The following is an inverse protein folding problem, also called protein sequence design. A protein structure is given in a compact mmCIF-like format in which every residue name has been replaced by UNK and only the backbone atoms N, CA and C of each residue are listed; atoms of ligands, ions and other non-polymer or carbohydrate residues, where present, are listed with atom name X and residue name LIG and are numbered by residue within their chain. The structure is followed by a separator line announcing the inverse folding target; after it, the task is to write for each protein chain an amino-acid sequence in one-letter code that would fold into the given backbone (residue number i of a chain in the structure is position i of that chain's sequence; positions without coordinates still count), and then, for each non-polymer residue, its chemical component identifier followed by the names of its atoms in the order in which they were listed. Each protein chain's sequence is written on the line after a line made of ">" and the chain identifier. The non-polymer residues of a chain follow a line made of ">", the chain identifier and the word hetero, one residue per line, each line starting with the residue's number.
data_IF_619315262565
#
_entry.id   IF_619315262565
#
_cell.length_a   1.000
_cell.length_b   1.000
_cell.length_c   1.000
_cell.angle_alpha   90.00
_cell.angle_beta   90.00
_cell.angle_gamma   90.00
#
_symmetry.space_group_name_H-M   'P 1'
#
loop_
_entity.id
_entity.type
_entity.pdbx_description
1 polymer ?
#
# COMPACT_ATOMS: atom_id res chain seq x y z
N UNK A 1 40.49 66.25 12.20
CA UNK A 1 39.13 66.38 13.50
C UNK A 1 38.49 64.76 13.09
N UNK A 2 38.69 63.61 13.75
CA UNK A 2 37.74 62.43 13.65
C UNK A 2 36.62 62.59 13.75
N UNK A 3 35.67 61.99 12.45
CA UNK A 3 34.31 61.70 12.38
C UNK A 3 34.21 61.49 13.46
N UNK A 4 33.27 61.19 14.43
CA UNK A 4 32.37 60.48 15.37
C UNK A 4 31.17 59.69 15.05
N UNK A 5 31.07 58.32 14.48
CA UNK A 5 29.34 58.07 13.92
C UNK A 5 28.87 57.84 14.96
N UNK A 6 27.58 57.98 15.43
CA UNK A 6 27.02 57.40 16.19
C UNK A 6 27.04 56.01 16.63
N UNK A 7 27.29 55.20 17.81
CA UNK A 7 27.40 53.98 17.99
C UNK A 7 25.88 52.57 17.32
N UNK A 8 25.18 53.71 17.16
CA UNK A 8 24.20 52.91 16.06
C UNK A 8 24.21 53.39 14.72
N UNK A 9 24.64 53.60 14.17
CA UNK A 9 25.15 53.55 12.61
C UNK A 9 25.12 52.11 12.21
N UNK A 10 26.21 51.56 12.78
CA UNK A 10 26.89 49.95 12.25
C UNK A 10 25.43 49.09 12.50
N UNK A 11 24.13 49.02 13.68
CA UNK A 11 23.38 48.39 13.77
C UNK A 11 22.33 48.85 13.01
N UNK A 12 22.03 50.09 12.37
CA UNK A 12 21.10 50.55 11.56
C UNK A 12 21.24 50.11 9.87
N UNK A 13 23.09 50.08 9.83
CA UNK A 13 23.14 49.56 8.35
C UNK A 13 22.82 47.79 8.46
N UNK A 14 23.37 46.80 9.10
CA UNK A 14 22.77 45.26 9.58
C UNK A 14 21.57 45.32 9.21
N UNK A 15 20.80 46.03 10.33
CA UNK A 15 18.89 46.10 9.99
C UNK A 15 18.52 46.67 7.97
N UNK A 16 19.35 47.09 7.26
CA UNK A 16 18.83 47.98 5.99
C UNK A 16 19.50 46.56 4.97
N UNK A 17 20.49 45.89 5.36
CA UNK A 17 21.00 44.86 5.00
C UNK A 17 20.43 43.63 4.67
N UNK A 18 19.88 43.46 6.33
CA UNK A 18 18.86 42.43 6.39
C UNK A 18 17.20 42.25 5.61
N UNK A 19 16.97 43.92 5.88
CA UNK A 19 15.71 43.92 5.23
C UNK A 19 15.47 43.67 3.46
N UNK A 20 16.87 44.29 3.00
CA UNK A 20 17.18 44.03 1.63
C UNK A 20 17.12 42.48 1.37
N UNK A 21 17.73 41.72 1.98
CA UNK A 21 17.71 40.18 1.53
C UNK A 21 16.76 39.78 2.00
N UNK A 22 15.67 40.09 2.88
CA UNK A 22 14.36 39.73 3.28
C UNK A 22 13.22 40.57 1.73
N UNK A 23 13.91 41.08 1.48
CA UNK A 23 13.01 42.11 0.34
C UNK A 23 13.45 40.80 -1.02
N UNK A 24 14.45 41.26 -1.29
CA UNK A 24 15.18 40.08 -2.29
C UNK A 24 14.60 38.54 -2.13
N UNK A 25 14.61 37.86 -1.00
CA UNK A 25 14.03 36.48 -0.98
C UNK A 25 12.74 36.33 -1.38
N UNK A 26 11.69 37.86 -0.89
CA UNK A 26 10.46 37.50 -1.14
C UNK A 26 9.96 38.06 -3.00
N UNK A 27 11.13 38.67 -3.65
CA UNK A 27 10.29 38.86 -4.74
C UNK A 27 11.12 37.90 -5.48
N UNK A 28 11.94 36.69 -5.05
CA UNK A 28 12.09 35.65 -5.92
C UNK A 28 11.60 34.79 -5.92
N UNK A 29 11.46 34.84 -4.63
CA UNK A 29 9.79 33.34 -4.56
C UNK A 29 8.24 33.91 -4.94
N UNK A 30 7.90 35.35 -4.42
CA UNK A 30 6.42 35.49 -4.99
C UNK A 30 6.26 35.33 -6.66
N UNK A 31 7.16 36.05 -7.08
CA UNK A 31 6.96 35.19 -8.72
C UNK A 31 6.72 33.83 -9.42
N UNK A 32 7.14 32.74 -8.57
CA UNK A 32 6.69 31.32 -8.66
C UNK A 32 5.95 30.87 -8.32
N UNK A 33 5.08 31.62 -6.98
CA UNK A 33 3.83 31.66 -6.98
C UNK A 33 3.13 32.09 -7.30
N UNK A 34 3.06 33.38 -7.87
CA UNK A 34 1.65 33.85 -9.25
C UNK A 34 2.21 32.75 -10.51
N UNK A 35 3.32 32.07 -10.62
CA UNK A 35 3.41 31.28 -12.05
C UNK A 35 2.81 30.31 -11.55
N UNK A 36 2.84 29.23 -10.49
CA UNK A 36 2.30 28.09 -10.20
C UNK A 36 0.24 28.64 -10.15
N UNK A 37 -0.11 30.25 -10.22
CA UNK A 37 -1.70 30.12 -10.63
C UNK A 37 -1.74 30.14 -12.10
N UNK A 38 -0.60 31.06 -12.65
CA UNK A 38 -1.19 31.14 -13.78
C UNK A 38 -0.48 30.63 -15.26
N UNK A 39 0.37 29.31 -14.96
CA UNK A 39 0.36 28.42 -16.32
C UNK A 39 1.38 27.53 -15.89
N UNK A 40 2.25 26.77 -17.17
CA UNK A 40 3.51 25.54 -16.46
C UNK A 40 4.76 26.46 -15.79
N UNK A 41 4.99 25.74 -14.67
CA UNK A 41 6.16 25.95 -14.04
C UNK A 41 7.06 24.57 -14.01
N UNK A 42 8.25 25.18 -14.85
CA UNK A 42 9.29 23.99 -14.94
C UNK A 42 10.47 24.19 -14.12
N UNK A 43 10.32 23.29 -13.24
CA UNK A 43 10.94 23.24 -12.02
C UNK A 43 12.77 22.85 -11.75
N UNK A 44 12.99 21.78 -12.69
CA UNK A 44 13.42 21.13 -12.68
C UNK A 44 14.03 20.75 -14.01
N UNK A 45 15.19 20.86 -14.65
CA UNK A 45 15.56 20.37 -16.62
C UNK A 45 16.96 20.04 -16.18
N UNK A 46 17.40 18.81 -16.68
CA UNK A 46 18.23 18.25 -17.61
C UNK A 46 18.72 18.08 -18.69
N UNK A 47 19.01 18.43 -19.80
CA UNK A 47 19.28 18.02 -21.08
C UNK A 47 17.57 18.56 -21.58
N UNK A 48 17.16 16.98 -22.07
CA UNK A 48 15.39 17.09 -22.44
C UNK A 48 14.75 16.70 -21.07
N UNK A 49 15.33 15.82 -20.42
CA UNK A 49 14.32 16.21 -19.14
C UNK A 49 13.54 16.80 -18.26
N UNK A 50 12.32 16.88 -17.73
CA UNK A 50 12.25 17.90 -17.15
C UNK A 50 11.07 17.79 -15.57
N UNK A 51 10.51 18.35 -15.02
CA UNK A 51 9.63 18.42 -14.16
C UNK A 51 8.95 19.63 -14.21
N UNK A 52 7.54 19.50 -15.02
CA UNK A 52 6.86 20.50 -14.74
C UNK A 52 5.60 20.52 -13.62
N UNK A 53 5.30 21.33 -13.49
CA UNK A 53 4.14 22.01 -12.59
C UNK A 53 2.69 22.53 -13.16
N UNK A 54 1.51 22.52 -12.84
CA UNK A 54 0.60 22.60 -13.77
C UNK A 54 0.65 22.79 -15.19
N UNK A 55 0.98 21.95 -15.85
CA UNK A 55 1.47 22.33 -17.62
C UNK A 55 0.06 22.58 -18.34
N UNK A 56 0.22 23.12 -19.42
CA UNK A 56 -0.57 24.22 -20.30
C UNK A 56 -1.86 23.16 -20.89
N UNK A 57 -2.85 23.71 -20.68
CA UNK A 57 -4.21 23.00 -20.49
C UNK A 57 -4.78 21.79 -19.79
N UNK A 58 -4.17 21.70 -18.42
CA UNK A 58 -4.32 20.86 -17.52
C UNK A 58 -5.51 21.41 -16.59
N UNK A 59 -6.75 20.16 -16.63
CA UNK A 59 -8.04 20.47 -16.06
C UNK A 59 -8.20 20.59 -14.49
N UNK A 60 -6.61 20.23 -14.05
CA UNK A 60 -6.40 19.83 -12.74
C UNK A 60 -5.27 20.28 -12.42
N UNK A 61 -5.28 20.44 -11.16
CA UNK A 61 -3.17 20.52 -10.73
C UNK A 61 -2.57 19.16 -10.62
N UNK A 62 -1.74 19.17 -11.16
CA UNK A 62 -1.43 18.24 -11.81
C UNK A 62 0.47 18.51 -11.99
N UNK A 63 1.20 17.55 -11.79
CA UNK A 63 2.94 16.97 -12.19
C UNK A 63 3.07 16.25 -12.67
N UNK A 64 4.16 17.23 -13.95
CA UNK A 64 4.42 16.03 -15.10
C UNK A 64 5.88 15.51 -14.94
N UNK A 65 6.44 14.18 -14.56
CA UNK A 65 7.45 13.99 -14.47
C UNK A 65 7.84 13.43 -16.17
N UNK A 66 8.66 13.85 -16.91
CA UNK A 66 9.03 14.11 -18.30
C UNK A 66 10.46 13.19 -18.38
N UNK A 67 10.87 11.80 -17.89
CA UNK A 67 12.33 11.76 -18.19
C UNK A 67 12.88 11.47 -19.65
N UNK A 68 12.04 11.01 -20.51
CA UNK A 68 12.23 11.34 -22.34
C UNK A 68 12.65 12.63 -22.48
N UNK A 69 11.76 13.85 -21.90
CA UNK A 69 11.73 14.86 -22.16
C UNK A 69 10.56 15.51 -24.18
N UNK A 70 10.47 14.32 -23.96
CA UNK A 70 9.34 14.85 -25.44
C UNK A 70 7.73 15.31 -25.10
N UNK A 71 7.77 15.60 -24.06
CA UNK A 71 6.18 16.07 -23.04
C UNK A 71 5.27 14.88 -23.73
N UNK A 72 5.17 14.00 -24.56
CA UNK A 72 3.78 13.50 -25.50
C UNK A 72 3.50 12.69 -24.02
N UNK A 73 4.35 12.18 -23.57
CA UNK A 73 3.72 10.57 -22.36
C UNK A 73 4.28 10.69 -21.29
N UNK A 74 4.28 12.11 -20.74
CA UNK A 74 5.24 11.91 -19.10
C UNK A 74 4.31 11.13 -18.30
N UNK A 75 5.05 10.50 -17.10
CA UNK A 75 4.09 10.55 -15.67
C UNK A 75 3.46 11.04 -15.00
N UNK A 76 2.67 11.21 -14.81
CA UNK A 76 1.60 12.50 -14.36
C UNK A 76 1.10 11.70 -13.02
N UNK A 77 0.93 13.20 -11.61
CA UNK A 77 0.43 13.27 -10.66
C UNK A 77 -0.78 14.15 -10.65
N UNK A 78 -2.14 13.67 -10.71
CA UNK A 78 -3.33 14.58 -10.67
C UNK A 78 -3.77 14.55 -9.18
N UNK A 79 -3.72 16.12 -8.73
CA UNK A 79 -4.95 15.40 -7.67
C UNK A 79 -6.55 16.58 -8.40
N UNK A 80 -7.55 15.32 -7.88
CA UNK A 80 -8.46 15.37 -7.88
C UNK A 80 -9.62 15.48 -6.93
N UNK A 81 -10.62 16.26 -7.06
CA UNK A 81 -11.92 16.27 -5.73
C UNK A 81 -13.09 15.31 -6.14
N UNK A 82 -13.42 14.65 -5.61
CA UNK A 82 -14.45 13.75 -5.59
C UNK A 82 -15.19 14.40 -4.99
N UNK A 83 -16.99 14.32 -4.66
CA UNK A 83 -17.99 14.26 -4.15
C UNK A 83 -17.30 14.20 -2.34
N UNK A 84 -16.65 15.83 -1.64
CA UNK A 84 -16.10 15.30 0.02
C UNK A 84 -14.76 14.47 -0.19
N UNK A 85 -14.03 14.16 -1.38
CA UNK A 85 -12.60 13.55 -1.12
C UNK A 85 -11.73 14.28 -1.49
N UNK A 86 -10.59 13.72 -1.34
CA UNK A 86 -9.34 14.18 -2.14
C UNK A 86 -8.98 13.02 -2.75
N UNK A 87 -8.54 13.24 -4.25
CA UNK A 87 -7.81 11.96 -4.64
C UNK A 87 -6.73 12.27 -5.56
N UNK A 88 -5.74 11.73 -5.12
CA UNK A 88 -4.41 11.61 -6.10
C UNK A 88 -4.64 10.56 -7.04
N UNK A 89 -4.15 10.72 -8.22
CA UNK A 89 -4.02 9.94 -9.32
C UNK A 89 -2.47 10.06 -9.42
N UNK A 90 -1.87 9.04 -10.07
CA UNK A 90 -0.75 8.13 -10.83
C UNK A 90 -1.28 8.14 -12.01
N UNK A 91 -0.76 8.41 -13.27
CA UNK A 91 -0.57 8.03 -14.80
C UNK A 91 0.71 7.54 -15.28
N UNK A 92 0.76 6.32 -15.42
CA UNK A 92 2.01 6.08 -16.25
C UNK A 92 2.08 6.91 -17.55
N UNK A 93 3.34 7.27 -18.69
CA UNK A 93 3.33 8.06 -19.42
C UNK A 93 3.33 7.08 -20.74
N UNK A 94 3.45 5.49 -20.57
CA UNK A 94 3.55 4.29 -21.14
C UNK A 94 1.73 3.96 -21.02
N UNK A 95 0.87 4.28 -20.31
CA UNK A 95 -0.27 3.92 -19.92
C UNK A 95 -1.71 4.93 -20.09
N UNK A 96 -2.33 4.82 -21.11
CA UNK A 96 -3.18 5.90 -21.03
C UNK A 96 -4.33 5.95 -19.82
N UNK A 97 -4.17 5.17 -19.10
CA UNK A 97 -5.13 4.89 -17.74
C UNK A 97 -4.49 5.40 -16.69
N UNK A 98 -4.83 5.28 -15.44
CA UNK A 98 -4.55 5.34 -13.85
C UNK A 98 -4.45 4.18 -13.95
N UNK A 99 -2.93 4.65 -13.17
CA UNK A 99 -2.15 3.09 -12.26
C UNK A 99 -2.18 3.11 -11.40
N UNK A 100 -2.36 4.40 -10.51
CA UNK A 100 -3.09 4.22 -9.15
C UNK A 100 -3.81 5.12 -8.69
N UNK A 101 -4.24 5.25 -7.37
CA UNK A 101 -4.66 6.08 -6.96
C UNK A 101 -4.91 5.95 -5.25
N UNK A 102 -4.67 7.24 -4.55
CA UNK A 102 -5.16 7.38 -3.34
C UNK A 102 -6.26 7.78 -3.25
N UNK A 103 -7.20 7.95 -2.20
CA UNK A 103 -8.56 8.63 -2.21
C UNK A 103 -8.23 8.64 -0.64
N UNK A 104 -8.87 9.65 0.33
CA UNK A 104 -8.88 10.42 1.20
C UNK A 104 -10.31 10.71 1.84
N UNK A 105 -10.65 10.53 2.53
CA UNK A 105 -12.36 10.62 3.20
C UNK A 105 -12.57 10.94 4.29
N UNK A 106 -13.40 11.84 4.60
CA UNK A 106 -13.89 11.22 6.25
C UNK A 106 -14.08 9.97 6.77
N UNK A 107 -12.64 9.71 8.05
CA UNK A 107 -13.25 8.22 8.63
C UNK A 107 -12.73 7.24 7.32
N UNK A 108 -12.21 7.56 6.69
CA UNK A 108 -11.60 6.60 5.26
C UNK A 108 -10.21 6.75 4.88
N UNK A 109 -9.45 5.91 4.22
CA UNK A 109 -8.65 5.82 3.32
C UNK A 109 -8.07 5.04 2.51
N UNK A 110 -8.19 4.88 1.00
CA UNK A 110 -7.96 4.23 -0.33
C UNK A 110 -7.11 4.02 -1.30
N UNK A 111 -6.32 2.82 -1.10
CA UNK A 111 -5.49 3.21 -2.66
C UNK A 111 -5.64 1.56 -3.26
N UNK A 112 -5.29 2.23 -4.48
CA UNK A 112 -6.08 1.31 -5.73
C UNK A 112 -5.17 1.38 -6.78
N UNK A 113 -4.75 0.06 -7.38
CA UNK A 113 -3.55 0.35 -8.19
C UNK A 113 -4.68 -0.30 -9.91
N UNK A 114 -4.14 0.49 -11.13
CA UNK A 114 -4.81 -0.17 -12.26
C UNK A 114 -4.44 -1.60 -12.96
N UNK A 115 -3.88 -2.29 -11.57
CA UNK A 115 -3.53 -4.03 -12.04
C UNK A 115 -5.06 -3.89 -11.07
N UNK A 116 -5.60 -3.82 -10.25
CA UNK A 116 -6.73 -4.62 -9.20
C UNK A 116 -6.15 -4.41 -8.00
N UNK A 117 -4.91 -4.41 -7.85
CA UNK A 117 -4.47 -4.43 -5.88
C UNK A 117 -4.88 -2.76 -5.43
N UNK A 118 -5.45 -3.55 -4.07
CA UNK A 118 -5.96 -2.34 -3.75
C UNK A 118 -5.47 -2.52 -1.79
N UNK A 119 -5.98 -1.48 -0.96
CA UNK A 119 -5.95 -1.63 0.60
C UNK A 119 -6.67 -0.26 0.21
N UNK A 120 -7.64 -0.50 1.59
CA UNK A 120 -8.39 0.44 2.54
C UNK A 120 -8.52 -0.16 4.05
N UNK A 121 -8.79 1.27 4.87
CA UNK A 121 -8.48 1.45 5.94
C UNK A 121 -9.99 2.55 5.90
N UNK A 122 -11.34 1.81 6.36
CA UNK A 122 -11.80 2.41 7.13
C UNK A 122 -12.47 2.60 8.34
N UNK A 123 -13.48 3.30 9.24
CA UNK A 123 -13.92 3.26 10.26
C UNK A 123 -14.34 1.67 11.11
N UNK A 124 -14.76 1.27 10.29
CA UNK A 124 -15.63 0.15 10.88
C UNK A 124 -14.85 -1.66 10.16
N UNK A 125 -14.04 -1.07 9.44
CA UNK A 125 -13.40 -1.98 8.19
C UNK A 125 -12.13 -2.29 7.28
N UNK A 126 -11.18 -2.78 7.71
CA UNK A 126 -10.25 -2.67 6.59
C UNK A 126 -9.84 -3.59 5.50
N UNK A 127 -9.87 -3.44 4.50
CA UNK A 127 -9.09 -4.63 3.66
C UNK A 127 -8.00 -4.25 2.83
N UNK A 128 -7.48 -5.31 2.36
CA UNK A 128 -6.08 -5.46 1.67
C UNK A 128 -6.34 -6.74 0.58
N UNK A 129 -5.73 -6.43 -0.64
CA UNK A 129 -5.76 -7.72 -1.43
C UNK A 129 -5.44 -7.08 -3.11
N UNK A 130 -5.99 -8.37 -3.90
CA UNK A 130 -6.72 -7.80 -5.15
C UNK A 130 -7.32 -8.22 -5.63
N UNK A 131 -7.72 -7.72 -6.61
CA UNK A 131 -9.26 -7.91 -7.43
C UNK A 131 -9.36 -7.10 -9.07
N UNK A 132 -8.81 -7.92 -9.91
CA UNK A 132 -8.77 -8.01 -10.83
C UNK A 132 -10.19 -8.54 -11.43
N UNK A 133 -10.97 -7.93 -12.15
CA UNK A 133 -12.69 -7.71 -12.92
C UNK A 133 -12.85 -9.60 -12.96
N UNK A 134 -11.62 -10.59 -12.93
CA UNK A 134 -11.80 -11.89 -13.06
C UNK A 134 -11.39 -12.92 -12.12
N UNK A 135 -10.87 -12.24 -11.08
CA UNK A 135 -10.07 -13.08 -9.91
C UNK A 135 -10.32 -12.04 -8.54
N UNK A 136 -10.51 -12.11 -7.39
CA UNK A 136 -10.18 -11.20 -6.12
C UNK A 136 -9.58 -12.56 -5.14
N UNK A 137 -8.91 -11.78 -4.54
CA UNK A 137 -8.22 -12.62 -3.39
C UNK A 137 -8.10 -11.23 -2.26
N UNK A 138 -8.51 -11.04 -1.24
CA UNK A 138 -8.19 -10.19 -0.29
C UNK A 138 -8.37 -10.66 1.21
N UNK A 139 -8.40 -10.14 1.98
CA UNK A 139 -8.55 -9.88 3.31
C UNK A 139 -9.39 -8.90 3.70
N UNK A 140 -10.62 -9.27 4.96
CA UNK A 140 -11.59 -8.20 5.31
C UNK A 140 -11.25 -8.46 6.95
N UNK A 141 -11.48 -7.30 7.54
CA UNK A 141 -11.29 -6.87 8.67
C UNK A 141 -11.87 -6.38 9.16
N UNK A 142 -12.93 -6.22 10.43
CA UNK A 142 -13.62 -5.10 10.95
C UNK A 142 -14.59 -5.93 12.41
N UNK A 143 -15.29 -5.27 12.76
CA UNK A 143 -15.87 -5.79 14.44
C UNK A 143 -16.53 -6.94 14.16
N UNK A 144 -15.74 -7.98 14.32
CA UNK A 144 -16.51 -9.49 14.62
C UNK A 144 -16.25 -10.49 13.25
N UNK A 145 -15.63 -9.58 11.95
CA UNK A 145 -15.31 -10.11 10.79
C UNK A 145 -13.48 -10.38 10.49
N UNK A 146 -13.15 -11.57 10.93
CA UNK A 146 -11.77 -11.40 10.00
C UNK A 146 -12.05 -12.57 8.79
N UNK A 147 -12.22 -12.58 7.61
CA UNK A 147 -12.32 -12.95 6.34
C UNK A 147 -11.52 -13.26 5.67
N UNK A 148 -10.83 -13.97 4.70
CA UNK A 148 -10.27 -13.86 3.80
C UNK A 148 -11.65 -14.56 2.32
N UNK A 149 -11.25 -13.56 1.12
CA UNK A 149 -12.30 -13.62 0.04
C UNK A 149 -11.35 -14.16 -1.01
N UNK A 150 -11.68 -15.14 -1.76
CA UNK A 150 -11.02 -15.28 -3.16
C UNK A 150 -10.44 -17.02 -2.95
N UNK A 151 -10.50 -17.54 -3.56
CA UNK A 151 -9.46 -18.82 -3.78
C UNK A 151 -7.62 -17.94 -3.98
N UNK A 152 -7.11 -18.21 -2.76
CA UNK A 152 -5.84 -17.94 -3.07
C UNK A 152 -5.36 -18.91 -4.08
N UNK A 153 -4.22 -18.40 -5.20
CA UNK A 153 -4.27 -19.15 -6.81
C UNK A 153 -4.27 -20.33 -5.96
N UNK A 154 -5.70 -21.11 -7.02
CA UNK A 154 -5.59 -22.51 -6.48
C UNK A 154 -5.29 -22.71 -7.76
N UNK A 155 -3.31 -22.96 -7.80
CA UNK A 155 -2.17 -23.57 -8.32
C UNK A 155 -1.99 -25.16 -7.47
N UNK A 156 -2.71 -25.82 -8.95
CA UNK A 156 -2.76 -27.26 -8.46
C UNK A 156 -1.16 -27.71 -8.31
N UNK A 157 0.15 -26.41 -8.19
CA UNK A 157 1.11 -26.55 -7.80
C UNK A 157 1.85 -24.54 -7.06
N UNK A 158 1.54 -24.78 -5.64
CA UNK A 158 2.13 -23.39 -5.29
C UNK A 158 3.52 -23.87 -5.34
N UNK A 159 4.34 -23.06 -5.66
CA UNK A 159 6.18 -22.55 -6.00
C UNK A 159 6.19 -23.09 -4.42
N UNK A 160 7.78 -23.43 -4.64
CA UNK A 160 8.75 -23.71 -2.75
C UNK A 160 8.63 -22.06 -2.16
N UNK A 161 8.38 -21.03 -2.08
CA UNK A 161 8.26 -19.86 -1.49
C UNK A 161 6.87 -18.85 -1.20
N UNK A 162 6.07 -20.05 -1.14
CA UNK A 162 5.07 -19.34 -0.87
C UNK A 162 5.00 -19.18 0.89
N UNK A 163 4.23 -17.85 1.10
CA UNK A 163 4.63 -17.36 2.09
C UNK A 163 3.75 -18.02 3.20
N UNK A 164 2.26 -18.13 2.74
CA UNK A 164 1.15 -18.44 3.92
C UNK A 164 0.35 -19.70 3.07
N UNK A 165 0.06 -20.77 4.14
CA UNK A 165 -0.87 -21.86 3.16
C UNK A 165 -2.48 -21.47 4.40
N UNK A 166 -2.96 -21.91 3.44
CA UNK A 166 -4.35 -22.08 4.49
C UNK A 166 -5.47 -22.55 4.10
N UNK A 167 -6.40 -23.57 4.95
CA UNK A 167 -7.80 -24.16 4.35
C UNK A 167 -8.36 -25.07 5.87
N UNK A 168 -8.72 -25.95 5.28
CA UNK A 168 -9.59 -26.34 6.03
C UNK A 168 -9.79 -28.11 5.70
N UNK A 169 -10.00 -29.47 6.38
CA UNK A 169 -10.16 -30.36 6.00
C UNK A 169 -11.22 -31.23 7.25
N UNK A 170 -12.43 -31.99 6.79
CA UNK A 170 -13.11 -32.21 7.90
C UNK A 170 -12.54 -33.85 7.55
N UNK A 171 -12.78 -34.36 8.84
CA UNK A 171 -11.97 -35.53 9.07
C UNK A 171 -13.33 -36.78 9.64
N UNK A 172 -13.66 -37.56 9.54
CA UNK A 172 -14.54 -38.85 9.56
C UNK A 172 -14.19 -39.82 10.88
N UNK A 173 -15.22 -39.80 11.56
CA UNK A 173 -15.11 -40.82 12.45
C UNK A 173 -14.41 -41.80 12.69
N UNK A 174 -13.00 -41.78 13.70
CA UNK A 174 -12.29 -42.85 14.09
C UNK A 174 -10.97 -42.53 14.07
N UNK A 175 -10.44 -41.25 13.08
CA UNK A 175 -9.32 -41.66 12.89
C UNK A 175 -9.17 -39.96 14.30
N UNK A 176 -7.57 -40.31 14.96
CA UNK A 176 -7.32 -39.30 16.42
C UNK A 176 -6.15 -38.70 15.40
N UNK A 177 -5.36 -38.60 14.36
CA UNK A 177 -4.30 -37.83 13.82
C UNK A 177 -4.68 -37.68 12.53
N UNK A 178 -4.49 -36.36 12.21
CA UNK A 178 -3.90 -36.16 10.25
C UNK A 178 -2.83 -35.46 9.86
N UNK A 179 -2.48 -36.01 8.70
CA UNK A 179 -0.85 -35.18 7.97
C UNK A 179 -1.86 -34.47 7.17
N UNK A 180 -1.18 -32.97 7.27
CA UNK A 180 -1.46 -32.26 6.24
C UNK A 180 -0.19 -31.89 4.84
N UNK A 181 -0.58 -32.47 3.90
CA UNK A 181 0.73 -32.42 3.15
C UNK A 181 0.56 -30.82 2.45
N UNK A 182 1.84 -30.31 2.21
CA UNK A 182 2.00 -28.90 1.32
C UNK A 182 1.40 -29.46 -0.24
N UNK A 183 1.35 -28.56 -1.00
CA UNK A 183 1.36 -28.84 -2.61
C UNK A 183 2.74 -29.20 -3.34
N UNK A 184 3.45 -28.54 -3.00
CA UNK A 184 5.25 -28.39 -2.84
C UNK A 184 6.21 -28.88 -1.59
N UNK A 185 7.32 -29.13 -1.71
CA UNK A 185 8.76 -29.20 -0.75
C UNK A 185 8.64 -27.56 -0.73
N UNK A 186 8.57 -27.29 0.53
CA UNK A 186 8.47 -25.40 0.68
C UNK A 186 10.60 -25.66 0.83
N UNK A 187 10.71 -24.49 0.33
CA UNK A 187 12.20 -24.00 1.12
C UNK A 187 12.59 -24.11 2.55
N UNK A 188 12.03 -24.36 3.59
CA UNK A 188 11.94 -24.09 4.83
C UNK A 188 10.87 -24.87 5.78
N UNK A 189 10.80 -25.00 6.99
CA UNK A 189 10.17 -25.67 7.90
C UNK A 189 9.11 -24.62 7.65
N UNK A 190 7.98 -24.87 7.58
CA UNK A 190 6.66 -23.83 7.94
C UNK A 190 6.11 -24.25 9.72
N UNK A 191 5.76 -23.09 10.22
CA UNK A 191 5.00 -22.49 11.50
C UNK A 191 3.56 -23.26 11.03
N UNK A 192 3.25 -24.26 11.22
CA UNK A 192 1.78 -24.42 11.74
C UNK A 192 0.85 -23.96 12.65
N UNK A 193 -0.35 -23.25 12.32
CA UNK A 193 -1.31 -22.66 13.36
C UNK A 193 -2.84 -23.70 12.96
N UNK A 194 -2.92 -24.25 13.89
CA UNK A 194 -4.20 -25.24 13.36
C UNK A 194 -5.43 -24.65 14.76
N UNK A 195 -6.28 -25.03 14.49
CA UNK A 195 -7.60 -24.82 15.14
C UNK A 195 -8.62 -26.19 15.06
N UNK A 196 -8.94 -26.55 15.97
CA UNK A 196 -10.25 -28.05 15.73
C UNK A 196 -11.07 -27.79 16.37
N UNK A 197 -12.81 -28.28 16.13
CA UNK A 197 -13.49 -28.02 16.07
C UNK A 197 -14.14 -29.65 16.12
N UNK A 198 -14.73 -30.09 17.00
CA UNK A 198 -15.73 -31.14 17.06
C UNK A 198 -17.36 -31.08 16.85
N UNK A 199 -17.93 -31.84 16.48
CA UNK A 199 -19.05 -31.93 15.96
C UNK A 199 -19.67 -32.55 17.30
N UNK A 200 -18.79 -32.69 18.70
CA UNK A 200 -19.79 -33.55 19.71
C UNK A 200 -20.01 -32.74 20.59
N UNK A 201 -19.40 -31.32 20.83
CA UNK A 201 -19.63 -30.37 22.01
C UNK A 201 -18.81 -30.76 22.93
N UNK A 202 -17.99 -31.76 23.25
CA UNK A 202 -16.72 -32.02 24.42
C UNK A 202 -15.48 -31.05 24.21
N UNK A 203 -14.68 -31.14 25.13
CA UNK A 203 -13.65 -30.66 25.05
C UNK A 203 -13.33 -31.84 24.80
N UNK A 204 -11.75 -31.52 23.84
CA UNK A 204 -10.85 -31.87 22.88
C UNK A 204 -9.18 -31.80 23.18
N UNK A 205 -8.27 -32.21 23.89
CA UNK A 205 -7.50 -31.75 23.69
C UNK A 205 -6.76 -32.48 22.44
N UNK A 206 -5.64 -31.48 21.55
CA UNK A 206 -5.44 -32.09 20.42
C UNK A 206 -3.66 -31.07 20.48
N UNK A 207 -2.65 -31.59 19.75
CA UNK A 207 -1.86 -30.84 19.61
C UNK A 207 -0.92 -30.88 18.02
N UNK A 208 0.09 -30.03 17.65
CA UNK A 208 0.79 -30.41 16.60
C UNK A 208 1.95 -31.25 16.93
N UNK A 209 2.02 -32.42 16.30
CA UNK A 209 2.97 -33.66 16.88
C UNK A 209 4.44 -33.63 15.79
N UNK A 210 4.27 -32.76 14.72
CA UNK A 210 5.54 -32.35 13.75
C UNK A 210 5.08 -31.48 12.64
N UNK A 211 6.22 -30.94 12.42
CA UNK A 211 5.97 -29.68 10.75
C UNK A 211 7.78 -30.27 10.28
N UNK A 212 7.53 -30.12 8.90
CA UNK A 212 8.46 -30.28 8.11
C UNK A 212 8.36 -29.42 6.80
N UNK A 213 9.37 -29.50 5.86
CA UNK A 213 8.93 -28.73 4.61
C UNK A 213 8.21 -29.09 3.78
N UNK A 214 7.27 -30.52 3.68
CA UNK A 214 6.32 -30.97 3.20
C UNK A 214 5.22 -31.09 3.56
N UNK A 215 4.58 -30.84 5.16
CA UNK A 215 3.81 -31.25 5.57
C UNK A 215 3.89 -31.10 6.95
N UNK A 216 2.67 -30.86 7.67
CA UNK A 216 2.28 -31.20 9.09
C UNK A 216 1.63 -32.11 9.77
N UNK A 217 1.65 -32.55 11.15
CA UNK A 217 0.93 -33.21 11.67
C UNK A 217 -0.02 -33.17 12.73
N UNK A 218 -1.21 -33.60 13.27
CA UNK A 218 -1.85 -32.89 14.27
C UNK A 218 -2.70 -34.18 14.87
N UNK A 219 -2.27 -34.59 16.33
CA UNK A 219 -3.72 -35.33 16.63
C UNK A 219 -4.29 -35.11 17.65
N UNK A 220 -5.72 -35.53 17.99
CA UNK A 220 -6.18 -35.15 18.80
C UNK A 220 -6.66 -36.18 19.73
N UNK A 221 -7.51 -36.18 20.85
CA UNK A 221 -7.91 -37.38 21.60
C UNK A 221 -9.24 -37.54 21.64
N UNK A 222 -9.91 -37.68 20.60
CA UNK A 222 -11.68 -37.77 19.96
C UNK A 222 -11.42 -39.02 18.82
N UNK A 223 -12.65 -39.58 18.84
CA UNK A 223 -12.90 -40.40 17.70
C UNK A 223 -14.23 -39.32 17.00
N UNK A 224 -14.72 -38.82 17.24
CA UNK A 224 -15.89 -38.20 16.82
C UNK A 224 -14.82 -37.18 15.65
N UNK A 225 -15.93 -37.43 14.57
CA UNK A 225 -15.37 -36.52 13.47
C UNK A 225 -15.19 -35.09 13.47
N UNK A 226 -14.17 -34.44 13.82
CA UNK A 226 -13.71 -32.69 13.64
C UNK A 226 -12.86 -32.29 12.30
N UNK A 227 -13.59 -30.97 12.14
CA UNK A 227 -13.38 -29.96 11.16
C UNK A 227 -11.77 -29.23 11.62
N UNK A 228 -10.98 -29.48 10.93
CA UNK A 228 -9.26 -28.88 10.81
C UNK A 228 -9.39 -27.82 10.51
N UNK A 229 -9.52 -26.63 11.20
CA UNK A 229 -9.13 -25.16 10.26
C UNK A 229 -7.29 -24.78 10.39
N UNK A 230 -6.88 -24.52 9.59
CA UNK A 230 -5.27 -24.20 9.23
C UNK A 230 -4.59 -23.49 8.65
N UNK A 231 -3.74 -22.46 9.11
CA UNK A 231 -2.94 -21.66 8.62
C UNK A 231 -1.18 -21.87 9.20
N UNK A 232 -0.29 -22.40 7.73
CA UNK A 232 1.14 -22.93 7.81
C UNK A 232 1.73 -21.30 7.56
N UNK A 233 2.70 -20.80 7.90
CA UNK A 233 3.42 -19.59 7.46
C UNK A 233 4.76 -19.85 7.42
N UNK A 234 5.78 -19.22 6.34
CA UNK A 234 6.90 -19.34 6.29
C UNK A 234 7.51 -18.50 7.89
N UNK A 235 8.74 -18.88 8.40
CA UNK A 235 9.80 -18.44 9.39
C UNK A 235 10.56 -17.35 8.78
#
# INVERSE_FOLDING_TARGET
>A
MAVVYPDDVLKRVRALELGQQQLFTSINTKPAFNRVESGPLVVGRVGTRQITLNPDGALNPEIWLDPDGTGTNPTRVVAESGTGQAVLKLYSGTSGGVQSSLTLDAGQVSMTSGAGSFAYWGHDESRFGYNDSTSGNWFRFGPNICRHNGAWDDFASLGPNTGLLWGSITIGGSSTSATVGYPSVMASNMGPIVSLRNGGGVSMAWCITASSASSYSVAWATSVSVALYQCAFRH
#
